data_IF_621183645322
#
_entry.id   IF_621183645322
#
_cell.length_a   1.000
_cell.length_b   1.000
_cell.length_c   1.000
_cell.angle_alpha   90.00
_cell.angle_beta   90.00
_cell.angle_gamma   90.00
#
_symmetry.space_group_name_H-M   'P 1'
#
loop_
_entity.id
_entity.type
_entity.pdbx_description
1 polymer ?
#
# COMPACT_ATOMS: atom_id res chain seq x y z
N UNK A 1 -7.62 19.77 -25.43
CA UNK A 1 -8.71 20.24 -24.96
C UNK A 1 -9.76 19.79 -23.75
N UNK A 2 -9.15 20.13 -22.78
CA UNK A 2 -10.06 19.30 -21.23
C UNK A 2 -11.23 19.93 -21.33
N UNK A 3 -11.82 18.20 -21.73
CA UNK A 3 -13.39 18.37 -21.64
C UNK A 3 -13.74 19.09 -20.50
N UNK A 4 -14.20 19.35 -20.15
CA UNK A 4 -15.50 19.79 -18.75
C UNK A 4 -16.07 18.98 -18.16
N UNK A 5 -16.00 18.20 -17.27
CA UNK A 5 -16.77 17.37 -16.83
C UNK A 5 -18.06 17.90 -15.95
N UNK A 6 -19.64 17.99 -16.21
CA UNK A 6 -20.46 17.95 -15.20
C UNK A 6 -20.91 16.51 -14.69
N UNK A 7 -20.62 16.39 -13.21
CA UNK A 7 -21.11 15.60 -12.64
C UNK A 7 -22.63 15.29 -12.47
N UNK A 8 -22.95 16.40 -12.54
CA UNK A 8 -24.58 16.60 -12.90
C UNK A 8 -25.14 15.05 -13.61
N UNK A 9 -24.41 15.16 -14.69
CA UNK A 9 -24.98 14.39 -16.03
C UNK A 9 -24.43 12.80 -15.28
N UNK A 10 -23.82 12.41 -14.49
CA UNK A 10 -23.54 11.29 -14.08
C UNK A 10 -24.47 10.08 -13.64
N UNK A 11 -25.04 9.45 -14.37
CA UNK A 11 -25.58 8.27 -14.47
C UNK A 11 -24.95 7.03 -13.48
N UNK A 12 -25.36 6.95 -12.47
CA UNK A 12 -24.84 5.80 -11.58
C UNK A 12 -25.45 3.97 -12.23
N UNK A 13 -24.53 3.35 -11.60
CA UNK A 13 -24.70 1.84 -12.36
C UNK A 13 -24.70 1.12 -10.60
N UNK A 14 -23.33 0.76 -10.18
CA UNK A 14 -22.74 0.59 -8.85
C UNK A 14 -22.04 0.74 -8.45
N UNK A 15 -21.72 0.53 -7.00
CA UNK A 15 -20.81 0.57 -5.86
C UNK A 15 -19.41 -0.28 -6.19
N UNK A 16 -18.53 0.29 -6.74
CA UNK A 16 -17.26 -0.42 -6.73
C UNK A 16 -16.58 -0.65 -5.36
N UNK A 17 -16.05 0.24 -4.53
CA UNK A 17 -15.53 0.29 -3.38
C UNK A 17 -16.26 0.38 -2.37
N UNK A 18 -16.21 0.55 -0.86
CA UNK A 18 -16.40 1.59 0.08
C UNK A 18 -15.07 0.82 1.16
N UNK A 19 -14.89 2.35 1.91
CA UNK A 19 -13.80 2.11 2.84
C UNK A 19 -14.44 3.06 3.27
N UNK A 20 -15.11 2.50 5.00
CA UNK A 20 -15.45 3.30 6.04
C UNK A 20 -14.32 4.09 6.76
N UNK A 21 -13.39 3.38 6.55
CA UNK A 21 -11.90 3.79 7.91
C UNK A 21 -11.44 5.08 6.77
N UNK A 22 -10.96 4.78 5.35
CA UNK A 22 -10.67 6.19 4.68
C UNK A 22 -11.23 7.19 4.29
N UNK A 23 -12.78 6.76 4.65
CA UNK A 23 -14.12 7.49 4.24
C UNK A 23 -14.03 8.15 2.57
N UNK A 24 -13.65 6.88 2.18
CA UNK A 24 -13.70 6.72 0.61
C UNK A 24 -15.28 6.15 -0.33
N UNK A 25 -15.33 6.28 -1.15
CA UNK A 25 -16.27 5.72 -1.91
C UNK A 25 -16.21 5.74 -3.09
N UNK A 26 -16.09 4.63 -4.40
CA UNK A 26 -15.70 4.54 -5.62
C UNK A 26 -17.00 3.86 -5.87
N UNK A 27 -17.94 4.58 -7.29
CA UNK A 27 -18.81 4.38 -7.84
C UNK A 27 -18.40 4.36 -9.00
N UNK A 28 -18.87 3.24 -9.83
CA UNK A 28 -19.24 2.65 -11.45
C UNK A 28 -20.28 4.21 -12.06
N UNK A 29 -20.59 4.39 -12.96
CA UNK A 29 -21.35 4.69 -13.73
C UNK A 29 -21.14 4.89 -15.14
N UNK A 30 -21.89 5.97 -15.82
CA UNK A 30 -21.72 6.56 -16.81
C UNK A 30 -22.06 8.22 -17.57
N UNK A 31 -20.80 8.62 -18.47
CA UNK A 31 -21.57 10.08 -18.43
C UNK A 31 -21.69 10.21 -20.09
N UNK A 32 -22.26 11.59 -20.20
CA UNK A 32 -22.29 11.65 -21.65
C UNK A 32 -20.83 11.98 -22.98
N UNK A 33 -20.63 11.29 -23.46
CA UNK A 33 -19.82 11.45 -24.73
C UNK A 33 -19.76 12.97 -25.27
N UNK A 34 -18.71 13.56 -25.12
CA UNK A 34 -18.80 15.15 -26.16
C UNK A 34 -18.63 14.46 -27.62
N UNK A 35 -18.34 13.53 -28.55
CA UNK A 35 -18.17 12.72 -29.68
C UNK A 35 -18.61 11.76 -30.03
N UNK A 36 -19.76 11.17 -29.13
CA UNK A 36 -20.88 10.32 -29.40
C UNK A 36 -21.96 10.04 -28.31
N UNK A 37 -22.79 11.38 -28.74
CA UNK A 37 -23.83 11.65 -27.91
C UNK A 37 -24.94 10.69 -27.44
N UNK A 38 -25.02 9.60 -28.08
CA UNK A 38 -25.92 8.29 -27.96
C UNK A 38 -25.09 7.25 -27.65
N UNK A 39 -24.08 7.02 -27.23
CA UNK A 39 -22.82 6.08 -26.37
C UNK A 39 -22.13 6.66 -25.49
N UNK A 40 -22.67 6.77 -24.10
CA UNK A 40 -22.68 7.37 -23.23
C UNK A 40 -21.39 6.24 -22.62
N UNK A 41 -20.02 7.04 -22.17
CA UNK A 41 -18.96 6.68 -21.80
C UNK A 41 -19.02 5.53 -20.57
N UNK A 42 -18.29 4.87 -20.07
CA UNK A 42 -18.19 4.27 -18.77
C UNK A 42 -17.51 5.31 -18.03
N UNK A 43 -17.52 5.92 -16.54
CA UNK A 43 -16.98 6.49 -15.99
C UNK A 43 -16.98 5.81 -14.35
N UNK A 44 -15.85 6.00 -13.92
CA UNK A 44 -15.43 5.94 -12.15
C UNK A 44 -15.51 6.67 -11.78
N UNK A 45 -15.81 7.37 -10.52
CA UNK A 45 -16.44 8.42 -9.36
C UNK A 45 -16.07 7.60 -8.47
N UNK A 46 -14.44 8.45 -8.05
CA UNK A 46 -13.75 8.31 -6.71
C UNK A 46 -14.71 9.42 -5.30
N UNK A 47 -14.61 9.23 -4.81
CA UNK A 47 -15.44 10.43 -3.38
C UNK A 47 -14.31 10.19 -2.31
N UNK A 48 -13.57 10.86 -1.62
CA UNK A 48 -12.90 10.99 -0.40
C UNK A 48 -13.55 12.38 0.18
N UNK A 49 -13.34 11.77 1.63
CA UNK A 49 -13.38 13.16 2.82
C UNK A 49 -12.02 13.70 2.66
N UNK A 50 -12.11 15.13 2.77
CA UNK A 50 -10.94 15.88 2.83
C UNK A 50 -10.60 15.78 4.68
N UNK A 51 -9.42 15.71 5.08
CA UNK A 51 -8.86 15.76 6.25
C UNK A 51 -9.09 16.85 7.21
N UNK A 52 -9.59 16.77 8.48
CA UNK A 52 -10.04 17.92 9.06
C UNK A 52 -8.07 18.34 9.75
N UNK A 53 -8.03 20.06 9.29
CA UNK A 53 -7.02 20.53 9.46
C UNK A 53 -7.29 20.83 11.12
N UNK A 54 -6.20 21.27 10.93
CA UNK A 54 -5.74 21.88 12.70
C UNK A 54 -6.05 22.97 13.02
N UNK A 55 -6.57 24.36 12.14
CA UNK A 55 -7.35 25.08 12.03
C UNK A 55 -8.88 25.22 12.17
N UNK A 56 -9.75 24.06 12.05
CA UNK A 56 -10.43 23.66 12.47
C UNK A 56 -10.63 23.92 14.08
N UNK A 57 -9.89 23.90 14.92
CA UNK A 57 -10.06 23.82 15.97
C UNK A 57 -9.83 24.66 16.92
N UNK A 58 -9.59 25.98 16.21
CA UNK A 58 -9.50 27.54 16.56
C UNK A 58 -10.51 27.93 16.10
N UNK A 59 -11.59 27.62 15.28
CA UNK A 59 -12.62 27.95 14.55
C UNK A 59 -13.91 27.19 15.72
N UNK A 60 -13.71 26.49 16.27
CA UNK A 60 -14.97 25.78 16.80
C UNK A 60 -16.00 26.84 17.66
N UNK A 61 -14.96 27.79 18.43
CA UNK A 61 -15.62 28.35 18.97
C UNK A 61 -16.35 29.82 18.04
N UNK A 62 -15.71 29.98 17.09
CA UNK A 62 -16.59 31.09 15.95
C UNK A 62 -17.43 30.07 14.65
N UNK A 63 -17.74 29.47 15.04
CA UNK A 63 -19.15 28.91 14.49
C UNK A 63 -18.55 28.14 13.09
N UNK A 64 -17.64 27.44 13.41
CA UNK A 64 -17.48 26.61 11.98
C UNK A 64 -18.52 25.28 12.15
N UNK A 65 -19.21 25.11 13.25
CA UNK A 65 -20.32 24.10 12.91
C UNK A 65 -21.66 24.65 12.35
N UNK A 66 -22.26 24.04 11.82
CA UNK A 66 -23.85 24.64 11.04
C UNK A 66 -24.79 24.06 12.30
N UNK A 67 -24.17 22.81 12.56
CA UNK A 67 -25.56 21.80 13.50
C UNK A 67 -24.74 20.67 14.23
N UNK A 68 -25.16 20.67 15.47
CA UNK A 68 -24.58 18.83 16.21
C UNK A 68 -26.00 18.57 16.34
N UNK A 69 -25.77 16.99 16.87
CA UNK A 69 -26.71 15.74 17.09
C UNK A 69 -25.94 14.92 18.41
N UNK A 70 -26.73 15.09 19.31
CA UNK A 70 -26.11 14.44 20.52
C UNK A 70 -26.37 12.95 20.32
N UNK A 71 -25.73 12.06 20.04
CA UNK A 71 -25.52 10.47 19.65
C UNK A 71 -26.10 10.01 21.14
N UNK A 72 -25.31 10.26 22.43
CA UNK A 72 -25.16 9.95 23.60
C UNK A 72 -24.28 10.65 24.03
N UNK A 73 -23.94 10.25 25.87
CA UNK A 73 -23.18 10.42 26.35
C UNK A 73 -23.09 9.30 27.96
N UNK A 74 -21.92 9.15 28.68
CA UNK A 74 -21.46 8.40 29.69
C UNK A 74 -20.36 8.95 30.24
N UNK A 75 -20.86 9.37 31.80
CA UNK A 75 -19.91 10.27 32.91
C UNK A 75 -19.30 11.42 31.84
N UNK A 76 -18.34 11.20 32.07
CA UNK A 76 -17.32 12.38 31.40
C UNK A 76 -17.29 12.28 29.32
N UNK A 77 -17.85 11.67 29.23
CA UNK A 77 -17.61 11.10 27.64
C UNK A 77 -19.08 11.44 26.97
N UNK A 78 -19.22 12.26 25.85
CA UNK A 78 -20.26 12.69 24.79
C UNK A 78 -19.54 12.43 23.46
N UNK A 79 -20.65 12.51 23.21
CA UNK A 79 -20.24 12.04 21.29
C UNK A 79 -21.67 12.55 20.37
N UNK A 80 -21.18 13.07 19.59
CA UNK A 80 -22.32 14.08 18.29
C UNK A 80 -21.67 13.51 17.07
N UNK A 81 -22.60 13.71 16.16
CA UNK A 81 -22.87 14.22 14.52
C UNK A 81 -22.68 15.74 14.59
N UNK A 82 -22.13 16.90 13.77
CA UNK A 82 -21.63 17.55 12.87
C UNK A 82 -21.88 17.70 11.86
N UNK A 83 -22.43 19.00 11.87
CA UNK A 83 -22.35 19.29 10.45
C UNK A 83 -21.63 20.88 10.33
N UNK A 84 -20.57 20.55 9.02
CA UNK A 84 -19.75 22.23 8.78
C UNK A 84 -20.60 22.60 7.90
N UNK A 85 -20.37 24.15 8.57
CA UNK A 85 -20.56 25.28 7.07
C UNK A 85 -20.22 25.18 5.95
N UNK A 86 -20.64 25.12 4.87
CA UNK A 86 -20.13 25.42 3.71
C UNK A 86 -19.25 26.67 3.11
N UNK A 87 -18.21 26.11 2.79
CA UNK A 87 -16.62 27.52 2.64
C UNK A 87 -16.14 26.72 1.29
N UNK A 88 -15.97 27.91 0.80
CA UNK A 88 -14.95 27.56 -0.50
C UNK A 88 -13.30 27.12 0.13
N UNK A 89 -12.53 27.76 1.31
CA UNK A 89 -11.57 27.37 1.32
C UNK A 89 -11.54 25.93 2.43
N UNK A 90 -12.30 25.23 2.42
CA UNK A 90 -12.52 24.10 2.92
C UNK A 90 -13.23 23.13 2.75
N UNK A 91 -13.28 22.53 1.17
CA UNK A 91 -13.95 21.76 0.62
C UNK A 91 -14.22 20.41 1.70
N UNK A 92 -15.80 19.78 1.83
CA UNK A 92 -15.70 18.52 2.65
C UNK A 92 -15.10 17.36 2.03
N UNK A 93 -14.90 17.38 0.62
CA UNK A 93 -15.29 15.86 0.01
C UNK A 93 -14.34 16.26 -1.84
N UNK A 94 -13.34 15.35 -1.81
CA UNK A 94 -12.58 15.43 -3.21
C UNK A 94 -13.07 14.59 -3.57
N UNK A 95 -13.29 14.75 -5.07
CA UNK A 95 -13.71 13.69 -6.40
C UNK A 95 -12.52 13.38 -7.22
N UNK A 96 -12.72 12.13 -7.85
CA UNK A 96 -11.97 12.05 -8.59
C UNK A 96 -12.49 11.38 -9.81
N UNK A 97 -12.19 11.64 -11.08
CA UNK A 97 -13.07 11.03 -12.19
C UNK A 97 -12.22 10.37 -13.21
N UNK A 98 -12.55 8.67 -14.14
CA UNK A 98 -11.71 8.34 -14.28
C UNK A 98 -13.12 8.38 -15.58
N UNK A 99 -12.63 8.84 -16.96
CA UNK A 99 -13.82 8.13 -17.78
C UNK A 99 -12.58 9.11 -19.55
N UNK A 100 -12.85 7.93 -20.42
CA UNK A 100 -13.82 6.55 -20.62
C UNK A 100 -13.23 5.66 -19.47
N UNK A 101 -13.48 5.22 -18.68
CA UNK A 101 -13.37 4.01 -17.37
C UNK A 101 -13.22 2.43 -18.72
N UNK A 102 -11.65 1.74 -18.33
CA UNK A 102 -11.88 0.58 -19.40
C UNK A 102 -11.80 -0.76 -18.25
N UNK A 103 -12.57 -1.79 -18.60
CA UNK A 103 -12.34 -2.89 -17.53
C UNK A 103 -11.14 -2.90 -16.85
N UNK A 104 -9.80 -2.93 -16.88
CA UNK A 104 -8.62 -2.77 -16.17
C UNK A 104 -9.24 -1.58 -14.93
N UNK A 105 -9.64 -0.96 -15.38
CA UNK A 105 -9.89 0.42 -14.23
C UNK A 105 -10.90 -0.10 -13.02
N UNK A 106 -11.89 -0.69 -14.13
CA UNK A 106 -12.93 -1.33 -12.94
C UNK A 106 -13.01 -1.86 -11.92
N UNK A 107 -11.97 -3.30 -12.75
CA UNK A 107 -11.48 -4.34 -11.54
C UNK A 107 -10.38 -3.79 -10.93
N UNK A 108 -9.65 -2.42 -10.97
CA UNK A 108 -8.50 -1.98 -10.17
C UNK A 108 -9.89 -1.26 -8.73
N UNK A 109 -10.93 -1.08 -8.78
CA UNK A 109 -11.37 -0.32 -7.87
C UNK A 109 -12.70 -0.60 -7.29
N UNK A 110 -12.85 -1.99 -8.32
CA UNK A 110 -13.81 -2.72 -7.48
C UNK A 110 -13.24 -3.68 -6.50
N UNK A 111 -14.10 -3.18 -4.92
CA UNK A 111 -13.70 -4.20 -3.56
C UNK A 111 -13.55 -5.78 -4.16
N UNK A 112 -12.32 -5.92 -2.96
CA UNK A 112 -11.88 -7.68 -3.49
C UNK A 112 -12.09 -8.24 -2.31
N UNK A 113 -12.55 -9.45 -2.28
CA UNK A 113 -12.71 -10.10 -1.20
C UNK A 113 -10.94 -10.79 -1.14
N UNK A 114 -10.85 -10.21 0.48
CA UNK A 114 -8.88 -10.95 0.90
C UNK A 114 -9.34 -12.48 1.19
N UNK A 115 -8.77 -13.28 0.36
CA UNK A 115 -8.61 -14.80 0.95
C UNK A 115 -7.40 -14.92 2.12
N UNK A 116 -7.58 -15.16 3.19
CA UNK A 116 -6.12 -15.29 3.79
C UNK A 116 -5.38 -16.91 3.78
N UNK A 117 -4.50 -16.74 3.35
CA UNK A 117 -3.54 -18.10 2.86
C UNK A 117 -2.97 -18.45 3.83
N UNK A 118 -2.78 -19.52 4.10
CA UNK A 118 -1.44 -20.35 5.05
C UNK A 118 -0.56 -21.12 3.85
N UNK A 119 0.74 -20.34 3.49
CA UNK A 119 1.52 -21.08 2.43
C UNK A 119 2.50 -21.84 3.25
N UNK A 120 2.89 -22.72 3.25
CA UNK A 120 3.48 -23.80 3.51
C UNK A 120 4.84 -23.62 3.04
N UNK A 121 6.26 -24.42 3.04
CA UNK A 121 7.10 -24.78 2.39
C UNK A 121 7.11 -25.40 1.04
N UNK A 122 5.89 -26.02 1.23
CA UNK A 122 5.56 -27.19 0.15
C UNK A 122 4.70 -26.53 -0.87
N UNK A 123 3.37 -25.78 -0.60
CA UNK A 123 3.15 -24.53 -1.46
C UNK A 123 4.15 -23.38 -2.37
N UNK A 124 4.51 -23.21 -1.36
CA UNK A 124 5.73 -22.51 -1.73
C UNK A 124 6.30 -22.57 -3.25
N UNK A 125 7.65 -23.91 -3.14
CA UNK A 125 7.66 -24.65 -4.15
C UNK A 125 6.70 -25.27 -5.34
N UNK A 126 5.67 -25.34 -5.18
CA UNK A 126 4.93 -26.24 -6.27
C UNK A 126 4.06 -25.18 -6.94
N UNK A 127 3.67 -23.81 -6.25
CA UNK A 127 2.68 -22.66 -6.70
C UNK A 127 3.23 -21.58 -6.91
N UNK A 128 3.71 -20.93 -5.53
CA UNK A 128 4.28 -19.30 -5.50
C UNK A 128 5.54 -19.29 -5.93
N UNK A 129 6.59 -20.12 -5.72
CA UNK A 129 7.82 -20.05 -6.62
C UNK A 129 8.04 -19.97 -8.48
N UNK A 130 6.75 -20.92 -8.74
CA UNK A 130 6.80 -21.05 -10.10
C UNK A 130 5.92 -19.42 -10.68
N UNK A 131 5.01 -19.01 -9.95
CA UNK A 131 4.90 -17.58 -10.54
C UNK A 131 5.46 -16.56 -10.09
N UNK A 132 6.34 -16.39 -8.97
CA UNK A 132 7.25 -15.66 -9.28
C UNK A 132 8.43 -15.78 -9.83
N UNK A 133 8.65 -16.88 -10.65
CA UNK A 133 9.37 -16.94 -12.03
C UNK A 133 9.16 -16.77 -13.47
N UNK A 134 7.74 -17.03 -13.37
CA UNK A 134 7.21 -16.86 -14.35
C UNK A 134 6.76 -15.32 -14.56
N UNK A 135 7.13 -14.25 -13.53
CA UNK A 135 6.49 -13.23 -13.39
C UNK A 135 7.17 -12.06 -14.42
N UNK A 136 6.91 -11.23 -15.05
CA UNK A 136 6.99 -10.83 -16.25
C UNK A 136 8.36 -9.50 -16.11
N UNK A 137 9.44 -9.72 -16.36
CA UNK A 137 10.02 -9.11 -15.82
C UNK A 137 9.91 -7.08 -16.50
N UNK A 138 9.20 -6.52 -16.93
CA UNK A 138 8.43 -5.91 -17.87
C UNK A 138 7.91 -4.87 -16.47
N UNK A 139 7.35 -5.96 -15.92
CA UNK A 139 6.73 -5.05 -13.94
C UNK A 139 7.76 -4.44 -13.19
N UNK A 140 9.35 -5.13 -13.25
CA UNK A 140 10.29 -4.40 -12.26
C UNK A 140 11.11 -4.11 -13.45
N UNK A 141 11.18 -3.64 -14.56
CA UNK A 141 11.49 -2.72 -15.37
C UNK A 141 11.92 -1.15 -14.88
N UNK A 142 11.26 -0.68 -14.18
CA UNK A 142 11.16 0.63 -13.61
C UNK A 142 12.34 0.64 -12.19
N UNK A 143 12.57 -0.15 -11.63
CA UNK A 143 13.13 -0.86 -10.67
C UNK A 143 14.70 -0.73 -10.97
N UNK A 144 14.97 -1.29 -12.56
CA UNK A 144 15.84 -1.71 -13.03
C UNK A 144 16.75 -0.22 -13.51
N UNK A 145 15.76 0.27 -14.17
CA UNK A 145 16.07 2.04 -14.42
C UNK A 145 16.46 2.66 -13.30
N UNK A 146 16.33 2.68 -12.25
CA UNK A 146 16.83 3.24 -11.20
C UNK A 146 18.14 2.76 -10.43
N UNK A 147 17.92 1.56 -10.67
CA UNK A 147 19.35 0.78 -10.33
C UNK A 147 20.50 0.98 -11.45
N UNK A 148 20.48 1.72 -12.30
CA UNK A 148 21.12 1.94 -13.20
C UNK A 148 21.26 3.39 -13.57
N UNK A 149 20.62 4.53 -12.97
CA UNK A 149 20.46 5.49 -12.64
C UNK A 149 20.08 6.21 -14.05
N UNK A 150 18.67 5.71 -14.80
CA UNK A 150 18.64 6.02 -16.21
C UNK A 150 16.90 7.02 -15.61
N UNK A 151 16.83 6.61 -14.70
CA UNK A 151 15.16 7.41 -13.93
C UNK A 151 15.67 7.46 -12.67
N UNK A 152 15.55 8.32 -12.15
CA UNK A 152 15.45 8.89 -10.32
C UNK A 152 16.64 9.12 -9.71
N UNK A 153 17.59 9.18 -10.55
CA UNK A 153 19.10 9.24 -10.00
C UNK A 153 19.00 10.66 -9.01
N UNK A 154 18.56 11.56 -9.05
CA UNK A 154 18.49 12.89 -8.42
C UNK A 154 17.96 12.81 -7.04
N UNK A 155 16.96 11.38 -6.72
CA UNK A 155 16.08 11.65 -5.97
C UNK A 155 16.95 10.53 -4.87
N UNK A 156 17.80 9.73 -5.27
CA UNK A 156 19.04 9.07 -4.63
C UNK A 156 19.62 9.53 -3.13
N UNK A 157 18.65 9.19 -1.90
CA UNK A 157 19.25 9.67 -0.43
C UNK A 157 20.48 8.76 0.06
N UNK A 158 20.69 7.57 -0.28
CA UNK A 158 21.70 7.01 -0.25
C UNK A 158 22.12 5.91 -1.06
N UNK A 159 23.16 5.48 -1.64
CA UNK A 159 23.55 4.66 -2.36
C UNK A 159 25.20 3.86 -1.57
N UNK A 160 24.72 2.81 -1.84
CA UNK A 160 25.51 1.59 -1.24
C UNK A 160 25.91 0.80 -2.18
N UNK A 161 26.33 -0.62 -2.64
CA UNK A 161 26.86 -1.60 -3.48
C UNK A 161 25.76 -2.33 -3.25
N UNK A 162 25.04 -2.64 -1.94
CA UNK A 162 24.02 -3.46 -1.76
C UNK A 162 22.40 -3.02 -1.91
N UNK A 163 22.20 -1.93 -1.88
CA UNK A 163 20.93 -0.73 -2.04
C UNK A 163 21.15 -0.06 -2.43
N UNK A 164 20.01 0.84 -2.84
CA UNK A 164 20.02 2.36 -2.59
C UNK A 164 18.44 2.64 -1.56
N UNK A 165 18.58 4.13 -0.76
CA UNK A 165 17.39 4.64 -0.37
C UNK A 165 16.92 5.95 -1.39
N UNK A 166 15.35 5.66 -1.86
CA UNK A 166 15.17 6.84 -2.06
C UNK A 166 13.46 7.24 -1.49
N UNK A 167 12.79 8.22 -2.21
CA UNK A 167 11.65 8.83 -1.58
C UNK A 167 10.42 7.23 -1.93
N UNK A 168 9.34 7.02 -1.70
CA UNK A 168 8.35 6.26 -2.84
C UNK A 168 7.53 7.44 -3.23
N UNK A 169 7.06 6.82 -4.58
CA UNK A 169 6.22 7.73 -5.17
C UNK A 169 4.54 8.34 -4.54
N UNK A 170 4.34 7.72 -3.49
CA UNK A 170 3.18 7.70 -2.22
C UNK A 170 3.18 9.22 -1.72
N UNK A 171 4.78 9.44 -1.39
CA UNK A 171 4.97 10.47 -0.91
C UNK A 171 5.15 11.79 -1.87
N UNK A 172 4.67 12.62 -1.11
CA UNK A 172 4.79 14.23 -1.68
C UNK A 172 6.03 15.26 -1.49
N UNK A 173 6.77 14.20 -0.27
CA UNK A 173 7.80 14.98 0.04
C UNK A 173 8.36 16.13 0.69
N UNK A 174 7.18 16.71 1.16
CA UNK A 174 6.89 17.88 1.83
C UNK A 174 6.15 17.28 3.65
N UNK A 175 4.91 16.79 3.53
CA UNK A 175 4.81 16.08 4.78
C UNK A 175 5.25 15.27 5.56
N UNK A 176 6.16 15.72 6.32
CA UNK A 176 7.41 14.77 7.43
C UNK A 176 6.17 13.78 7.99
N UNK A 177 5.03 13.92 8.43
CA UNK A 177 4.38 13.27 8.97
C UNK A 177 3.97 12.03 8.00
N UNK A 178 3.99 11.90 6.61
CA UNK A 178 3.53 10.73 5.90
C UNK A 178 4.64 10.68 4.89
N UNK A 179 5.80 10.75 5.85
CA UNK A 179 6.84 10.69 4.89
C UNK A 179 7.13 9.02 4.77
N UNK A 180 7.50 8.21 3.66
CA UNK A 180 7.67 7.09 2.87
C UNK A 180 8.35 6.93 2.23
N UNK A 181 9.64 6.45 2.15
CA UNK A 181 10.85 5.75 0.94
C UNK A 181 10.90 4.43 1.03
N UNK A 182 11.57 4.09 0.36
CA UNK A 182 11.69 2.61 -0.49
C UNK A 182 13.42 2.43 -0.26
N UNK A 183 14.07 1.39 0.16
CA UNK A 183 15.31 0.56 -0.10
C UNK A 183 15.24 -0.16 -0.95
N UNK A 184 15.47 -0.08 -2.55
CA UNK A 184 15.94 -1.14 -2.98
C UNK A 184 17.11 -1.29 -3.19
N UNK A 185 17.07 -3.32 -3.20
CA UNK A 185 18.31 -4.30 -3.24
C UNK A 185 18.75 -3.91 -4.57
N UNK A 186 20.40 -3.82 -4.62
CA UNK A 186 21.18 -3.76 -5.77
C UNK A 186 20.93 -4.85 -7.02
N UNK A 187 21.07 -5.74 -6.41
CA UNK A 187 20.94 -7.64 -7.40
C UNK A 187 19.36 -8.24 -7.47
N UNK A 188 19.96 -8.90 -8.42
CA UNK A 188 18.24 -9.32 -8.93
C UNK A 188 18.18 -10.77 -8.38
N UNK A 189 18.80 -11.21 -7.23
CA UNK A 189 19.20 -12.63 -7.07
C UNK A 189 17.90 -13.23 -5.88
N UNK A 190 17.24 -11.72 -5.19
CA UNK A 190 16.46 -12.03 -3.99
C UNK A 190 14.70 -10.67 -4.31
N UNK A 191 14.38 -12.12 -4.88
CA UNK A 191 12.24 -11.92 -5.13
C UNK A 191 11.59 -11.68 -4.42
N UNK A 192 12.03 -11.80 -3.09
CA UNK A 192 11.44 -11.81 -1.74
C UNK A 192 11.89 -12.47 -0.72
N UNK A 193 11.10 -12.13 0.63
CA UNK A 193 11.85 -12.43 1.79
C UNK A 193 12.30 -14.07 1.79
N UNK A 194 11.51 -15.12 0.99
CA UNK A 194 11.62 -16.56 0.67
C UNK A 194 13.26 -16.45 0.47
N UNK A 195 13.57 -15.45 0.08
CA UNK A 195 15.41 -15.95 -0.38
C UNK A 195 16.56 -15.36 0.78
N UNK A 196 15.99 -14.46 1.42
CA UNK A 196 16.75 -14.15 2.58
C UNK A 196 17.46 -15.03 3.25
N UNK A 197 18.61 -15.09 3.46
CA UNK A 197 19.73 -16.20 3.98
C UNK A 197 20.72 -15.47 5.11
N UNK A 198 21.01 -15.95 6.24
CA UNK A 198 22.07 -15.47 6.83
C UNK A 198 23.34 -14.88 6.33
N UNK A 199 23.94 -15.71 6.01
CA UNK A 199 24.89 -15.25 4.54
C UNK A 199 24.41 -15.47 3.06
N UNK A 200 24.47 -14.41 2.44
CA UNK A 200 25.41 -12.91 2.50
C UNK A 200 24.52 -11.82 2.97
N UNK A 201 23.08 -12.43 3.17
CA UNK A 201 22.25 -11.54 3.51
C UNK A 201 21.79 -10.33 4.79
N UNK A 202 21.90 -10.98 6.05
CA UNK A 202 22.57 -10.21 7.54
C UNK A 202 23.30 -9.27 7.54
N UNK A 203 24.50 -9.18 7.34
CA UNK A 203 25.24 -8.08 7.17
C UNK A 203 24.56 -6.91 6.21
N UNK A 204 24.12 -7.11 5.14
CA UNK A 204 23.63 -6.29 3.90
C UNK A 204 22.14 -5.39 5.20
N UNK A 205 21.35 -6.35 5.17
CA UNK A 205 20.10 -6.17 6.14
C UNK A 205 20.16 -5.02 7.38
N UNK A 206 21.03 -5.41 8.15
CA UNK A 206 21.99 -4.53 9.35
C UNK A 206 22.53 -3.26 8.89
N UNK A 207 23.13 -3.35 7.66
CA UNK A 207 23.46 -1.83 7.49
C UNK A 207 22.50 -1.59 6.37
N UNK A 208 21.35 -1.89 6.03
CA UNK A 208 20.26 -0.92 5.41
C UNK A 208 19.11 -0.20 6.92
N UNK A 209 19.05 -1.25 8.00
CA UNK A 209 18.56 -0.12 8.93
C UNK A 209 19.40 0.51 9.74
N UNK A 210 20.91 0.44 9.31
CA UNK A 210 21.63 1.96 9.73
C UNK A 210 21.58 3.13 9.25
N UNK A 211 21.79 2.68 7.99
CA UNK A 211 21.51 3.72 6.62
C UNK A 211 20.55 4.36 6.25
N UNK A 212 19.08 3.53 7.27
CA UNK A 212 18.23 4.21 6.52
C UNK A 212 17.57 5.06 8.37
N UNK A 213 17.92 4.58 9.23
CA UNK A 213 17.95 5.74 10.12
C UNK A 213 19.02 6.85 10.10
N UNK A 214 20.31 6.83 9.50
CA UNK A 214 21.32 7.97 9.81
C UNK A 214 20.62 9.18 8.25
N UNK A 215 19.86 8.32 7.40
CA UNK A 215 19.20 8.83 6.18
C UNK A 215 17.80 10.06 7.10
N UNK A 216 17.19 9.46 8.00
CA UNK A 216 16.16 9.82 8.27
C UNK A 216 16.01 11.09 9.05
N UNK A 217 17.32 10.52 9.87
CA UNK A 217 17.91 11.92 10.88
C UNK A 217 18.14 12.94 10.62
N UNK A 218 19.14 12.77 9.57
CA UNK A 218 20.41 13.71 8.57
C UNK A 218 19.25 14.98 8.02
N UNK A 219 18.09 13.93 7.02
CA UNK A 219 17.14 14.85 6.05
C UNK A 219 16.40 15.51 6.82
N UNK A 220 15.30 15.14 8.19
CA UNK A 220 14.21 15.46 8.26
C UNK A 220 14.66 15.79 10.33
N UNK A 221 15.45 14.93 10.43
CA UNK A 221 15.33 15.24 12.06
C UNK A 221 14.86 13.81 12.88
N UNK A 222 14.44 12.81 11.96
CA UNK A 222 14.02 11.96 12.65
C UNK A 222 14.20 10.94 13.78
N UNK A 223 14.23 11.06 14.75
CA UNK A 223 15.05 10.33 15.76
C UNK A 223 15.13 8.69 15.97
N UNK A 224 15.54 8.19 16.51
CA UNK A 224 15.43 6.53 16.08
C UNK A 224 14.21 5.95 17.09
N UNK A 225 13.82 5.06 16.34
CA UNK A 225 12.45 4.84 16.52
C UNK A 225 10.77 5.43 15.73
N UNK A 226 11.49 6.70 15.60
CA UNK A 226 10.55 7.69 14.52
C UNK A 226 10.23 7.02 13.23
N UNK A 227 10.43 5.89 12.40
CA UNK A 227 9.97 4.69 11.08
C UNK A 227 9.58 3.57 11.87
N UNK A 228 8.93 3.02 11.01
CA UNK A 228 8.85 1.62 11.10
C UNK A 228 9.28 0.76 9.89
N UNK A 229 10.22 0.08 9.55
CA UNK A 229 11.01 -0.37 8.81
C UNK A 229 10.13 -2.21 8.39
N UNK A 230 9.66 -2.31 7.22
CA UNK A 230 8.87 -3.45 7.31
C UNK A 230 9.10 -3.82 5.27
N UNK A 231 8.83 -5.43 5.42
CA UNK A 231 8.97 -5.99 4.27
C UNK A 231 7.12 -6.37 3.97
N UNK A 232 7.28 -6.23 2.42
CA UNK A 232 5.75 -6.98 2.26
C UNK A 232 5.97 -8.48 2.11
N UNK A 233 5.16 -9.30 2.36
CA UNK A 233 5.07 -10.69 1.84
C UNK A 233 3.16 -11.13 1.80
N UNK A 234 2.56 -11.34 0.21
CA UNK A 234 3.41 -10.79 -0.62
C UNK A 234 4.02 -9.67 -1.39
N UNK A 235 4.77 -9.61 -2.02
CA UNK A 235 5.21 -8.09 -2.80
C UNK A 235 4.55 -7.83 -3.92
N UNK A 236 4.17 -6.53 -4.13
CA UNK A 236 3.98 -5.86 -5.46
C UNK A 236 4.10 -6.40 -6.38
N UNK A 237 5.48 -6.63 -6.53
CA UNK A 237 6.52 -6.92 -7.43
C UNK A 237 7.66 -7.50 -6.92
N UNK A 238 8.27 -8.82 -7.93
CA UNK A 238 9.47 -9.24 -7.06
C UNK A 238 10.62 -8.96 -7.50
N UNK A 239 11.53 -8.32 -6.72
CA UNK A 239 12.32 -7.48 -6.44
C UNK A 239 12.40 -7.31 -5.08
N UNK A 240 13.59 -7.81 -4.60
CA UNK A 240 13.60 -7.12 -2.61
C UNK A 240 13.68 -5.27 -2.46
N UNK A 241 12.89 -5.54 -1.85
CA UNK A 241 12.79 -4.29 -0.94
C UNK A 241 12.28 -4.27 0.37
N UNK A 242 12.76 -2.84 1.01
CA UNK A 242 11.89 -2.68 2.21
C UNK A 242 11.14 -1.14 2.56
N UNK A 243 10.28 -1.00 3.21
CA UNK A 243 9.56 0.16 3.06
C UNK A 243 10.32 0.97 4.14
N UNK A 244 10.52 2.45 4.24
CA UNK A 244 10.99 2.86 5.73
C UNK A 244 9.62 4.20 5.62
N UNK A 245 8.85 3.94 6.45
CA UNK A 245 7.29 4.77 6.80
C UNK A 245 7.44 5.50 8.02
N UNK A 246 7.65 6.59 8.20
CA UNK A 246 7.11 7.68 9.58
C UNK A 246 6.07 7.07 10.69
N UNK A 247 6.24 7.27 11.84
CA UNK A 247 5.70 6.36 12.81
C UNK A 247 4.44 6.97 12.60
N UNK A 248 4.15 8.40 12.52
CA UNK A 248 2.81 9.22 12.29
C UNK A 248 2.03 8.82 11.04
N UNK A 249 2.67 7.93 10.01
CA UNK A 249 1.91 7.51 8.76
C UNK A 249 1.59 6.26 8.93
N UNK A 250 -0.21 6.47 9.44
CA UNK A 250 -0.88 5.13 9.89
C UNK A 250 -2.28 5.13 8.68
N UNK A 251 -2.50 4.05 9.40
CA UNK A 251 -3.63 3.39 8.43
C UNK A 251 -3.41 3.11 6.77
N UNK A 252 -2.58 2.93 6.49
CA UNK A 252 -1.91 1.45 5.01
C UNK A 252 -2.27 0.21 5.29
N UNK A 253 -2.89 -0.28 4.14
CA UNK A 253 -3.26 -1.30 4.42
C UNK A 253 -2.03 -2.53 4.20
N UNK A 254 -0.81 -1.68 3.26
CA UNK A 254 0.57 -2.31 3.24
C UNK A 254 1.40 -2.78 4.51
N UNK A 255 0.63 -1.98 5.59
CA UNK A 255 1.49 -2.40 6.91
C UNK A 255 0.61 -3.29 8.05
N UNK A 256 -0.61 -3.81 6.75
CA UNK A 256 -1.42 -4.64 7.92
C UNK A 256 -0.43 -6.11 7.91
N UNK A 257 -1.10 -7.00 9.84
CA UNK A 257 -0.90 -7.92 9.63
C UNK A 257 -1.48 -8.87 8.54
N UNK A 258 0.03 -10.24 8.01
CA UNK A 258 -0.50 -10.62 7.32
C UNK A 258 -0.11 -10.26 5.81
N UNK A 259 0.57 -8.90 5.89
CA UNK A 259 1.13 -7.92 4.90
C UNK A 259 2.27 -7.72 4.98
N UNK A 260 2.68 -7.08 6.08
CA UNK A 260 4.19 -6.07 6.58
C UNK A 260 4.92 -7.31 7.68
N UNK A 261 6.27 -7.20 7.16
CA UNK A 261 6.63 -8.14 8.45
C UNK A 261 8.08 -7.32 8.75
N UNK A 262 8.20 -6.58 10.51
CA UNK A 262 9.42 -5.66 10.66
C UNK A 262 10.91 -6.19 10.05
N UNK A 263 11.44 -5.45 9.37
CA UNK A 263 12.52 -5.51 9.32
C UNK A 263 13.38 -6.25 10.42
N UNK A 264 13.33 -5.62 11.81
CA UNK A 264 13.76 -6.28 13.13
C UNK A 264 13.67 -7.53 13.25
N UNK A 265 12.27 -8.09 13.00
CA UNK A 265 12.31 -9.39 13.20
C UNK A 265 12.63 -10.22 12.14
N UNK A 266 12.77 -9.84 10.89
CA UNK A 266 13.57 -10.34 9.77
C UNK A 266 14.93 -10.46 9.84
N UNK A 267 15.54 -9.83 10.72
CA UNK A 267 16.87 -9.79 11.01
C UNK A 267 17.23 -10.80 12.35
N UNK A 268 16.03 -10.49 13.13
CA UNK A 268 16.25 -11.43 13.91
C UNK A 268 16.27 -13.21 13.96
N UNK A 269 15.23 -13.32 12.92
CA UNK A 269 14.83 -14.74 12.74
C UNK A 269 16.42 -15.19 11.98
N UNK A 270 16.85 -14.12 11.08
CA UNK A 270 18.31 -14.67 10.26
C UNK A 270 19.36 -14.50 11.46
N UNK A 271 19.19 -14.31 12.16
CA UNK A 271 20.58 -14.30 13.46
C UNK A 271 20.28 -15.82 13.83
N UNK A 272 19.31 -16.03 14.27
CA UNK A 272 18.91 -17.63 15.04
C UNK A 272 18.75 -18.48 14.00
N UNK A 273 19.36 -18.13 12.31
CA UNK A 273 19.47 -19.47 11.52
C UNK A 273 20.54 -19.75 12.05
N UNK A 274 20.79 -21.20 11.25
CA UNK A 274 21.79 -22.42 11.46
C UNK A 274 22.63 -21.43 10.13
N UNK A 275 24.12 -21.78 10.27
CA UNK A 275 25.06 -21.33 9.66
C UNK A 275 25.34 -22.53 8.17
N UNK A 276 24.98 -23.28 8.55
CA UNK A 276 24.43 -24.47 7.52
C UNK A 276 23.10 -24.66 7.43
N UNK A 277 22.84 -25.38 6.18
CA UNK A 277 21.14 -25.62 5.54
C UNK A 277 20.08 -24.67 5.37
N UNK A 278 19.23 -25.33 5.16
CA UNK A 278 17.47 -24.19 5.08
C UNK A 278 17.46 -23.19 5.90
N UNK A 279 17.16 -21.99 5.50
CA UNK A 279 17.06 -20.64 6.14
C UNK A 279 15.70 -21.39 6.94
N UNK A 280 15.30 -20.56 7.99
CA UNK A 280 14.03 -20.32 9.02
C UNK A 280 12.75 -19.50 7.89
N UNK A 281 13.37 -18.61 6.81
CA UNK A 281 12.68 -18.59 6.38
C UNK A 281 12.13 -18.82 4.59
N UNK A 282 12.88 -20.09 4.66
CA UNK A 282 12.59 -21.19 3.79
C UNK A 282 11.62 -22.06 3.92
N UNK A 283 11.53 -22.22 5.99
CA UNK A 283 11.11 -23.57 5.95
C UNK A 283 9.69 -22.52 7.19
N UNK A 284 9.37 -21.92 7.13
CA UNK A 284 8.29 -21.02 7.66
C UNK A 284 7.22 -21.03 6.91
N UNK A 285 5.89 -21.26 7.75
CA UNK A 285 4.59 -21.34 6.94
C UNK A 285 4.41 -19.54 7.13
N UNK A 286 3.93 -19.00 5.75
CA UNK A 286 3.46 -17.57 6.06
C UNK A 286 2.28 -17.58 5.83
N UNK A 287 1.08 -16.36 6.41
CA UNK A 287 -0.05 -16.12 6.16
C UNK A 287 -0.20 -14.91 5.80
N UNK A 288 -0.64 -14.41 5.05
CA UNK A 288 -0.74 -13.23 3.80
C UNK A 288 -2.67 -13.15 3.25
N UNK A 289 -2.72 -12.59 2.80
CA UNK A 289 -3.92 -11.87 2.30
C UNK A 289 -4.02 -11.75 1.03
N UNK A 290 -4.50 -12.59 0.34
CA UNK A 290 -5.41 -12.29 -1.46
C UNK A 290 -6.16 -12.05 -2.36
N UNK A 291 -6.19 -10.75 -2.70
CA UNK A 291 -7.27 -10.16 -3.22
C UNK A 291 -8.17 -11.16 -4.29
N UNK A 292 -9.11 -11.04 -4.88
CA UNK A 292 -9.61 -12.45 -5.72
C UNK A 292 -9.11 -11.92 -7.23
N UNK A 293 -8.40 -10.82 -7.48
CA UNK A 293 -7.28 -10.72 -9.05
C UNK A 293 -5.96 -11.02 -8.66
N UNK A 294 -5.56 -11.04 -7.70
CA UNK A 294 -4.11 -11.80 -7.30
C UNK A 294 -3.96 -12.91 -8.46
N UNK A 295 -3.02 -13.31 -8.72
CA UNK A 295 -2.49 -13.94 -9.86
C UNK A 295 -2.40 -15.61 -8.77
N UNK A 296 -2.01 -15.10 -7.62
CA UNK A 296 -1.51 -16.55 -6.36
C UNK A 296 -3.19 -17.15 -6.28
N UNK A 297 -4.30 -16.02 -6.17
CA UNK A 297 -5.37 -16.50 -5.27
C UNK A 297 -6.04 -17.75 -5.76
N UNK A 298 -6.40 -18.07 -7.47
CA UNK A 298 -6.93 -19.13 -7.64
C UNK A 298 -6.47 -20.04 -7.44
N UNK A 299 -4.59 -20.50 -7.84
CA UNK A 299 -4.20 -21.53 -7.34
C UNK A 299 -4.43 -21.91 -6.06
N UNK A 300 -3.94 -20.96 -5.31
CA UNK A 300 -3.83 -20.69 -3.48
C UNK A 300 -4.88 -21.58 -2.74
N UNK A 301 -6.45 -20.69 -3.41
CA UNK A 301 -7.55 -21.31 -2.99
C UNK A 301 -7.91 -22.74 -3.64
N UNK A 302 -7.41 -22.97 -4.46
CA UNK A 302 -7.28 -24.35 -4.76
C UNK A 302 -6.94 -25.72 -3.77
N UNK A 303 -5.57 -25.14 -3.87
CA UNK A 303 -4.64 -25.98 -2.76
C UNK A 303 -5.46 -26.04 -1.09
N UNK A 304 -6.02 -24.90 -0.74
CA UNK A 304 -6.95 -25.18 0.42
C UNK A 304 -8.29 -25.94 0.40
N UNK A 305 -8.79 -26.25 -0.89
CA UNK A 305 -9.80 -27.06 -0.64
C UNK A 305 -9.70 -28.19 -0.55
N UNK A 306 -8.23 -28.80 -1.01
CA UNK A 306 -7.58 -30.12 -1.40
C UNK A 306 -7.63 -30.79 0.05
N UNK A 307 -7.04 -29.55 0.74
CA UNK A 307 -6.44 -29.83 2.01
C UNK A 307 -7.71 -30.33 3.25
N UNK A 308 -8.90 -29.68 3.25
CA UNK A 308 -10.38 -29.50 3.32
C UNK A 308 -10.95 -31.26 3.56
N UNK A 309 -10.65 -31.58 2.08
CA UNK A 309 -11.49 -32.93 1.46
C UNK A 309 -10.22 -33.79 2.02
N UNK A 310 -9.08 -34.08 2.17
CA UNK A 310 -8.77 -34.74 2.94
C UNK A 310 -8.63 -35.21 4.50
N UNK A 311 -9.73 -34.14 5.12
CA UNK A 311 -9.42 -34.26 7.10
C UNK A 311 -10.76 -34.57 7.22
N UNK A 312 -11.69 -35.02 6.15
CA UNK A 312 -13.11 -35.83 6.42
C UNK A 312 -13.14 -37.33 5.76
#
# INVERSE_FOLDING_TARGET
>A
MTTSIDLKEFVFDRVLDENALAHTLAVLGTLPSSTTPFEPLRAIVRFERTALSATVASQLSSGILESTKQIGSTDIYSWFFAWLHKRDDFPDVKIYVICPATEVHIRKYTKQDVLMVRESPALYQSIVKPYILAFDPARTQWVQDILTGTAEASNILNASPDFLILPDMKWDTTNVSTLYLLALYTHSDVHCMRDLRKKPHLGMLKKLQRDAWRVVQDKWGIGRGGVRMYIHYQPSYYHFHVHIVHTGHVGLNGMAVGQAHLLDDIISLLELDPDDGSSILERMTFTYGLGTEHGLYKPMAAALAEVHDNVD
#
